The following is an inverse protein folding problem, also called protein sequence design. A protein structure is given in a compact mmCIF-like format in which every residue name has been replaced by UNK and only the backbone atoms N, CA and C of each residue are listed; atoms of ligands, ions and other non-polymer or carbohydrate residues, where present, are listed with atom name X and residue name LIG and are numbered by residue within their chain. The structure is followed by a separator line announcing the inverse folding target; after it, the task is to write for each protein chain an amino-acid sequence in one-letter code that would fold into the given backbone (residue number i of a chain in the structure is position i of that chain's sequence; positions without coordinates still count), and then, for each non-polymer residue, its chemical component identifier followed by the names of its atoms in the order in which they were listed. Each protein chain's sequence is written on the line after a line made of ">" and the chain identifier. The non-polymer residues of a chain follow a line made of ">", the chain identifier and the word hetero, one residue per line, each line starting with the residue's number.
data_IF_885722442260
#
_entry.id   IF_885722442260
#
_cell.length_a   1.000
_cell.length_b   1.000
_cell.length_c   1.000
_cell.angle_alpha   90.00
_cell.angle_beta   90.00
_cell.angle_gamma   90.00
#
_symmetry.space_group_name_H-M   'P 1'
#
loop_
_entity.id
_entity.type
_entity.pdbx_description
1 polymer ?
#
# COMPACT_ATOMS: atom_id res chain seq x y z
N UNK A 1 -27.46 -0.57 24.70
CA UNK A 1 -28.04 0.89 23.99
C UNK A 1 -25.73 1.38 23.99
N UNK A 2 -25.42 0.84 24.98
CA UNK A 2 -24.10 1.54 24.68
C UNK A 2 -23.06 0.76 23.84
N UNK A 3 -23.06 -0.47 23.97
CA UNK A 3 -22.77 -1.28 22.88
C UNK A 3 -22.36 -0.85 21.02
N UNK A 4 -24.08 -0.51 21.05
CA UNK A 4 -24.58 -0.13 19.39
C UNK A 4 -23.35 0.99 19.07
N UNK A 5 -23.77 1.87 19.89
CA UNK A 5 -23.42 3.18 19.91
C UNK A 5 -21.23 3.00 19.91
N UNK A 6 -20.52 2.23 20.57
CA UNK A 6 -19.44 2.34 20.69
C UNK A 6 -18.82 1.31 19.45
N UNK A 7 -19.88 0.67 18.56
CA UNK A 7 -19.61 0.04 17.29
C UNK A 7 -19.90 0.94 15.91
N UNK A 8 -21.00 1.91 16.25
CA UNK A 8 -20.49 3.19 15.21
C UNK A 8 -19.57 3.84 15.31
N UNK A 9 -19.10 4.14 16.43
CA UNK A 9 -18.43 5.17 16.94
C UNK A 9 -16.80 5.04 16.38
N UNK A 10 -16.38 2.95 16.62
CA UNK A 10 -15.32 2.32 15.98
C UNK A 10 -15.35 2.42 14.68
N UNK A 11 -16.76 1.91 14.26
CA UNK A 11 -16.81 1.01 12.76
C UNK A 11 -18.20 1.78 11.89
N UNK A 12 -18.64 2.95 12.47
CA UNK A 12 -19.92 3.31 11.63
C UNK A 12 -18.92 4.29 10.84
N UNK A 13 -19.84 4.94 9.91
CA UNK A 13 -19.36 6.10 9.20
C UNK A 13 -19.92 7.31 9.55
N UNK A 14 -19.37 7.46 10.60
CA UNK A 14 -20.24 8.89 11.87
C UNK A 14 -18.65 10.19 11.70
N UNK A 15 -19.51 11.34 12.00
CA UNK A 15 -18.29 12.23 12.16
C UNK A 15 -17.39 12.60 13.51
N UNK A 16 -17.45 11.43 14.29
CA UNK A 16 -16.05 11.24 15.10
C UNK A 16 -15.27 10.52 14.91
N UNK A 17 -15.32 9.45 13.71
CA UNK A 17 -14.94 8.54 12.78
C UNK A 17 -13.70 9.10 11.99
N UNK A 18 -14.56 10.12 11.49
CA UNK A 18 -14.22 10.85 10.15
C UNK A 18 -12.53 12.19 10.57
N UNK A 19 -13.67 12.77 11.95
CA UNK A 19 -12.75 14.05 12.26
C UNK A 19 -11.39 12.75 12.93
N UNK A 20 -11.18 12.13 13.60
CA UNK A 20 -10.47 11.01 14.12
C UNK A 20 -9.78 10.80 12.91
N UNK A 21 -9.54 10.25 12.10
CA UNK A 21 -9.25 9.72 10.84
C UNK A 21 -8.50 11.17 10.47
N UNK A 22 -9.08 12.16 9.98
CA UNK A 22 -8.38 13.26 9.99
C UNK A 22 -7.29 13.78 10.51
N UNK A 23 -7.43 13.68 12.06
CA UNK A 23 -6.60 14.14 13.06
C UNK A 23 -5.02 12.95 12.77
N UNK A 24 -5.77 11.58 12.52
CA UNK A 24 -4.80 10.88 12.22
C UNK A 24 -4.00 10.73 11.30
N UNK A 25 -4.54 11.22 9.84
CA UNK A 25 -3.57 11.52 8.80
C UNK A 25 -3.04 12.79 8.88
N UNK A 26 -2.89 14.17 9.58
CA UNK A 26 -2.05 15.03 9.75
C UNK A 26 -0.71 14.30 10.43
N UNK A 27 -1.09 13.48 11.59
CA UNK A 27 0.26 13.29 12.18
C UNK A 27 0.94 11.96 11.90
N UNK A 28 0.12 11.67 11.22
CA UNK A 28 1.29 10.44 10.26
C UNK A 28 1.75 10.87 9.13
N UNK A 29 1.42 12.43 8.33
CA UNK A 29 1.75 13.09 7.48
C UNK A 29 3.12 13.84 7.94
N UNK A 30 3.06 14.24 9.47
CA UNK A 30 4.13 14.77 9.70
C UNK A 30 5.53 14.17 10.14
N UNK A 31 5.10 12.67 10.99
CA UNK A 31 5.53 11.70 10.88
C UNK A 31 6.48 11.08 10.11
N UNK A 32 5.94 10.86 8.50
CA UNK A 32 6.19 10.65 7.47
C UNK A 32 7.45 11.57 6.94
N UNK A 33 7.15 12.59 6.95
CA UNK A 33 7.92 13.77 7.25
C UNK A 33 9.26 13.86 7.86
N UNK A 34 9.10 13.58 8.69
CA UNK A 34 9.92 13.10 10.10
C UNK A 34 11.45 12.25 9.42
N UNK A 35 10.43 11.18 8.37
CA UNK A 35 11.26 9.81 8.18
C UNK A 35 11.85 10.26 7.30
N UNK A 36 11.75 11.02 6.28
CA UNK A 36 12.25 11.38 5.21
C UNK A 36 13.67 12.29 5.08
N UNK A 37 14.67 11.23 4.42
CA UNK A 37 16.01 11.18 4.18
C UNK A 37 15.74 10.79 2.83
N UNK A 38 16.93 11.77 1.62
CA UNK A 38 16.67 11.85 0.28
C UNK A 38 17.57 11.06 0.11
N UNK A 39 18.33 9.99 0.97
CA UNK A 39 19.31 8.45 0.81
C UNK A 39 18.23 7.57 0.21
N UNK A 40 16.74 8.02 0.94
CA UNK A 40 15.67 6.64 0.26
C UNK A 40 15.44 5.94 -0.92
N UNK A 41 15.66 7.06 -1.86
CA UNK A 41 14.89 6.75 -3.28
C UNK A 41 16.81 6.13 -4.03
N UNK A 42 17.70 5.98 -2.89
CA UNK A 42 18.62 5.02 -3.88
C UNK A 42 18.55 3.53 -3.42
N UNK A 43 17.42 3.66 -2.50
CA UNK A 43 17.49 1.93 -1.78
C UNK A 43 16.02 1.31 -1.96
N UNK A 44 15.96 0.43 -3.32
CA UNK A 44 14.30 0.40 -3.44
C UNK A 44 13.49 -0.45 -2.42
N UNK A 45 14.28 -1.15 -1.48
CA UNK A 45 13.70 -1.90 -0.37
C UNK A 45 12.84 -0.52 0.33
N UNK A 46 13.47 0.17 0.37
CA UNK A 46 13.24 1.16 1.42
C UNK A 46 12.16 2.31 0.91
N UNK A 47 12.41 2.76 -0.41
CA UNK A 47 11.32 3.92 -1.45
C UNK A 47 9.80 3.11 -1.10
N UNK A 48 9.87 1.74 -1.38
CA UNK A 48 8.29 1.26 -1.28
C UNK A 48 7.88 1.20 -0.01
N UNK A 49 8.38 0.94 0.41
CA UNK A 49 7.98 0.71 2.37
C UNK A 49 7.56 2.50 2.54
N UNK A 50 8.44 3.07 2.14
CA UNK A 50 7.90 4.75 2.76
C UNK A 50 6.57 5.29 2.11
N UNK A 51 6.84 4.84 0.95
CA UNK A 51 5.66 5.15 -0.84
C UNK A 51 4.47 4.14 -0.43
N UNK A 52 4.54 3.10 0.22
CA UNK A 52 3.54 2.04 0.91
C UNK A 52 2.78 2.77 2.13
N UNK A 53 3.68 3.63 3.07
CA UNK A 53 3.45 4.13 4.11
C UNK A 53 2.74 5.07 4.07
N UNK A 54 2.75 6.13 3.27
CA UNK A 54 2.06 7.32 2.47
C UNK A 54 0.94 7.43 1.98
N UNK A 55 0.22 6.29 1.71
CA UNK A 55 -1.35 5.68 1.46
C UNK A 55 -1.74 5.33 2.82
N UNK A 56 -1.07 5.23 4.12
CA UNK A 56 -2.29 5.64 4.96
C UNK A 56 -2.79 6.59 5.73
N UNK A 57 -2.15 7.97 5.54
CA UNK A 57 -2.63 9.04 5.63
C UNK A 57 -3.59 9.78 4.73
N UNK A 58 -3.03 9.15 3.22
CA UNK A 58 -4.09 8.90 2.04
C UNK A 58 -5.42 8.45 2.51
N UNK A 59 -5.41 7.40 2.96
CA UNK A 59 -6.52 6.63 2.87
C UNK A 59 -7.61 6.87 4.06
N UNK A 60 -7.08 7.17 5.21
CA UNK A 60 -7.47 7.80 6.50
C UNK A 60 -8.38 9.27 6.22
N UNK A 61 -7.92 10.55 5.35
CA UNK A 61 -8.26 11.70 4.90
C UNK A 61 -9.36 11.02 3.83
N UNK A 62 -9.21 9.47 3.50
CA UNK A 62 -10.48 9.16 2.06
C UNK A 62 -11.54 8.70 3.08
N UNK A 63 -11.56 8.44 4.21
CA UNK A 63 -12.02 7.95 5.17
C UNK A 63 -13.43 9.57 5.40
N UNK A 64 -12.33 10.13 6.00
CA UNK A 64 -13.03 11.69 6.00
C UNK A 64 -14.02 12.22 5.34
N UNK A 65 -13.34 12.41 4.16
CA UNK A 65 -14.03 12.74 2.57
C UNK A 65 -15.51 11.81 2.72
N UNK A 66 -15.45 10.75 2.68
CA UNK A 66 -16.22 9.81 2.87
C UNK A 66 -17.82 10.06 3.99
N UNK A 67 -17.18 10.41 4.93
CA UNK A 67 -18.13 10.75 6.03
C UNK A 67 -18.49 11.91 5.76
N UNK A 68 -17.87 13.02 5.24
CA UNK A 68 -18.34 14.23 4.77
C UNK A 68 -19.41 14.20 3.02
N UNK A 69 -19.70 12.92 2.99
CA UNK A 69 -20.23 12.87 1.44
C UNK A 69 -19.74 13.12 0.08
N UNK A 70 -18.23 13.72 0.37
CA UNK A 70 -17.15 13.90 -0.72
C UNK A 70 -17.04 12.87 -2.11
N UNK A 71 -17.11 11.88 -1.17
CA UNK A 71 -16.50 10.28 -1.88
C UNK A 71 -17.37 9.13 -1.41
N UNK A 72 -16.44 7.98 -1.91
CA UNK A 72 -17.22 6.91 -1.37
C UNK A 72 -16.14 6.48 -0.12
N UNK A 73 -16.97 5.14 0.80
CA UNK A 73 -16.08 4.53 1.87
C UNK A 73 -15.09 3.30 1.05
N UNK A 74 -15.63 2.94 0.05
CA UNK A 74 -14.75 1.94 -0.75
C UNK A 74 -13.19 2.45 -1.45
N UNK A 75 -13.01 3.84 -1.82
CA UNK A 75 -12.24 4.37 -2.32
C UNK A 75 -10.91 4.24 -0.99
N UNK A 76 -11.22 4.73 0.20
CA UNK A 76 -10.53 4.79 1.52
C UNK A 76 -10.34 3.36 1.91
N UNK A 77 -11.04 2.65 1.72
CA UNK A 77 -10.88 1.02 2.16
C UNK A 77 -9.88 0.44 0.98
N UNK A 78 -9.71 0.64 -0.38
CA UNK A 78 -8.68 0.50 -1.07
C UNK A 78 -7.30 1.50 -1.10
N UNK A 79 -7.42 2.62 -0.70
CA UNK A 79 -6.15 3.07 -0.42
C UNK A 79 -5.37 2.61 1.15
N UNK A 80 -6.21 2.46 1.84
CA UNK A 80 -5.61 1.75 3.01
C UNK A 80 -4.99 -0.05 2.48
N UNK A 81 -5.55 -0.58 1.61
CA UNK A 81 -5.53 -1.71 1.80
C UNK A 81 -4.68 -2.16 0.50
N UNK A 82 -5.14 -2.01 -0.40
CA UNK A 82 -3.96 -2.06 -2.14
C UNK A 82 -2.91 -0.84 -2.47
N UNK A 83 -3.13 0.47 -1.61
CA UNK A 83 -2.03 0.86 -1.22
C UNK A 83 -1.44 1.15 -0.04
N UNK A 84 -1.98 0.97 0.97
CA UNK A 84 -0.95 0.71 2.16
C UNK A 84 -0.77 -0.49 2.47
N UNK A 85 -1.48 -1.80 2.60
CA UNK A 85 -1.07 -3.06 3.27
C UNK A 85 -0.47 -3.61 2.14
N UNK A 86 -0.99 -3.46 0.30
CA UNK A 86 -0.10 -4.45 -0.46
C UNK A 86 0.94 -4.07 -1.12
N UNK A 87 1.02 -2.62 -0.83
CA UNK A 87 2.73 -2.25 -1.21
C UNK A 87 3.46 -2.35 -0.34
N UNK A 88 3.43 -1.89 0.94
CA UNK A 88 4.28 -2.24 2.10
C UNK A 88 4.52 -4.19 2.41
N UNK A 89 3.26 -4.83 2.31
CA UNK A 89 3.25 -6.41 2.25
C UNK A 89 4.43 -6.50 1.42
N UNK A 90 4.30 -6.56 -0.15
CA UNK A 90 5.71 -6.75 -1.33
C UNK A 90 6.63 -5.98 -0.97
N UNK A 91 6.88 -5.10 -0.49
CA UNK A 91 8.00 -4.74 0.37
C UNK A 91 9.00 -5.47 1.16
N UNK A 92 8.06 -5.83 2.26
CA UNK A 92 8.49 -6.92 3.40
C UNK A 92 8.57 -7.56 2.59
N UNK A 93 7.83 -8.67 2.18
CA UNK A 93 8.39 -9.97 1.53
C UNK A 93 9.39 -10.30 0.58
N UNK A 94 9.77 -9.16 -0.07
CA UNK A 94 10.97 -9.20 -0.67
C UNK A 94 12.34 -8.71 0.01
N UNK A 95 11.51 -8.22 1.07
CA UNK A 95 13.06 -7.82 2.35
C UNK A 95 13.46 -9.24 2.85
N UNK A 96 12.59 -9.42 3.36
CA UNK A 96 12.50 -10.59 4.20
C UNK A 96 13.03 -11.75 3.47
N UNK A 97 13.00 -12.39 2.23
CA UNK A 97 13.08 -13.48 1.62
C UNK A 97 14.66 -13.20 1.43
N UNK A 98 15.00 -12.18 0.61
CA UNK A 98 16.41 -11.73 0.76
C UNK A 98 17.54 -11.96 1.93
N UNK A 99 16.94 -11.54 2.76
CA UNK A 99 17.71 -11.66 4.34
C UNK A 99 17.47 -13.06 4.71
N UNK A 100 16.35 -13.29 4.80
CA UNK A 100 16.72 -15.24 5.40
C UNK A 100 17.09 -15.69 4.48
N UNK A 101 17.55 -15.69 3.57
CA UNK A 101 17.62 -16.62 2.11
C UNK A 101 19.36 -16.53 2.22
N UNK A 102 20.28 -15.24 3.06
CA UNK A 102 21.57 -14.96 3.34
C UNK A 102 21.82 -14.03 1.83
N UNK A 103 21.11 -13.67 1.09
CA UNK A 103 21.02 -13.00 -0.19
C UNK A 103 21.54 -11.29 -0.28
N UNK A 104 22.07 -10.66 -0.87
CA UNK A 104 22.34 -9.57 -0.29
C UNK A 104 21.18 -8.68 -0.86
N UNK A 105 21.01 -8.04 -0.43
CA UNK A 105 19.58 -6.80 -0.09
C UNK A 105 19.77 -5.89 -1.46
N UNK A 106 20.32 -6.55 -2.58
CA UNK A 106 20.64 -5.41 -3.78
C UNK A 106 19.47 -5.29 -4.54
N UNK A 107 19.01 -4.59 -5.12
CA UNK A 107 17.56 -4.40 -5.75
C UNK A 107 18.12 -5.18 -7.35
N UNK A 108 17.27 -6.40 -8.14
CA UNK A 108 16.92 -6.34 -9.11
C UNK A 108 16.46 -5.68 -10.15
N UNK A 109 16.26 -5.51 -11.53
CA UNK A 109 15.18 -4.75 -12.12
C UNK A 109 13.98 -5.66 -12.32
N UNK A 110 13.78 -6.65 -12.32
CA UNK A 110 12.42 -7.46 -11.79
C UNK A 110 11.79 -6.99 -10.52
N UNK A 111 12.60 -6.96 -9.13
CA UNK A 111 12.07 -6.42 -8.41
C UNK A 111 11.64 -5.03 -8.89
N UNK A 112 12.28 -3.65 -9.17
CA UNK A 112 11.65 -2.54 -9.48
C UNK A 112 10.05 -2.75 -10.24
N UNK A 113 10.38 -3.55 -11.17
CA UNK A 113 8.87 -3.50 -11.93
C UNK A 113 8.35 -4.16 -11.10
N UNK A 114 8.11 -4.82 -10.25
CA UNK A 114 7.46 -5.42 -9.01
C UNK A 114 6.58 -4.15 -8.50
N UNK A 115 7.64 -3.90 -8.05
CA UNK A 115 7.64 -2.08 -7.12
C UNK A 115 6.40 -1.35 -7.92
N UNK A 116 6.63 -0.57 -9.82
CA UNK A 116 6.30 0.22 -9.82
C UNK A 116 4.91 -0.37 -10.73
N UNK A 117 4.35 -1.63 -10.77
CA UNK A 117 3.42 -2.41 -10.75
C UNK A 117 2.28 -2.04 -9.70
N UNK A 118 3.08 -2.52 -8.36
CA UNK A 118 2.20 -2.85 -7.00
C UNK A 118 1.60 -0.89 -6.66
N UNK A 119 2.57 0.01 -6.94
CA UNK A 119 2.55 1.53 -7.14
C UNK A 119 1.33 1.78 -7.68
N UNK A 120 1.40 1.49 -9.27
CA UNK A 120 0.20 2.12 -9.69
C UNK A 120 -1.24 1.70 -9.77
N UNK A 121 -1.04 0.09 -8.80
CA UNK A 121 -2.21 -0.39 -9.36
C UNK A 121 -3.66 0.45 -7.78
N UNK A 122 -3.11 1.18 -7.05
CA UNK A 122 -4.06 1.75 -6.03
C UNK A 122 -4.36 3.37 -6.72
N UNK A 123 -3.28 4.04 -7.99
CA UNK A 123 -3.61 4.93 -8.33
C UNK A 123 -4.79 4.72 -9.70
N UNK A 124 -4.69 3.06 -10.45
CA UNK A 124 -5.80 3.24 -11.00
C UNK A 124 -7.14 3.05 -10.09
N UNK A 125 -7.28 2.21 -9.24
CA UNK A 125 -8.02 2.13 -8.36
C UNK A 125 -9.00 3.11 -7.67
N UNK A 126 -8.03 4.02 -7.13
CA UNK A 126 -8.63 5.92 -7.19
C UNK A 126 -9.24 6.58 -7.97
N UNK A 127 -8.48 6.86 -9.29
CA UNK A 127 -8.64 7.47 -10.49
C UNK A 127 -10.21 7.98 -10.50
N UNK A 128 -10.85 6.55 -10.59
CA UNK A 128 -12.40 6.89 -10.79
C UNK A 128 -13.30 8.12 -10.07
N UNK A 129 -12.78 8.32 -8.57
CA UNK A 129 -13.01 8.96 -7.77
C UNK A 129 -13.30 10.71 -8.04
N UNK A 130 -12.48 10.91 -8.92
CA UNK A 130 -12.42 12.21 -9.47
C UNK A 130 -13.53 12.26 -10.88
N UNK A 131 -14.07 13.56 -10.96
CA UNK A 131 -15.34 13.51 -11.84
C UNK A 131 -14.85 13.43 -13.15
N UNK A 132 -13.99 13.79 -12.98
CA UNK A 132 -13.34 13.64 -14.90
C UNK A 132 -13.19 12.17 -15.59
N UNK A 133 -13.00 11.30 -14.66
CA UNK A 133 -12.48 10.13 -15.13
C UNK A 133 -13.28 8.74 -14.71
N UNK A 134 -14.60 9.45 -14.15
CA UNK A 134 -15.33 8.70 -13.70
C UNK A 134 -16.76 7.83 -14.68
N UNK A 135 -16.05 8.13 -15.94
CA UNK A 135 -16.87 7.14 -16.93
C UNK A 135 -16.18 6.61 -17.27
N UNK A 136 -15.00 5.87 -16.48
CA UNK A 136 -13.94 4.53 -17.49
C UNK A 136 -13.97 3.46 -16.41
N UNK A 137 -14.91 3.75 -15.39
CA UNK A 137 -14.85 3.44 -14.09
C UNK A 137 -14.07 1.14 -14.34
N UNK A 138 -14.95 0.83 -15.05
CA UNK A 138 -14.78 -0.80 -15.84
C UNK A 138 -13.10 -0.42 -15.97
N UNK A 139 -12.89 -0.09 -17.34
CA UNK A 139 -11.55 0.22 -17.63
C UNK A 139 -10.10 -0.08 -16.33
N UNK A 140 -10.44 1.15 -15.80
CA UNK A 140 -9.55 1.64 -14.68
C UNK A 140 -9.21 0.69 -13.76
N UNK A 141 -10.39 -0.29 -13.29
CA UNK A 141 -10.64 -1.39 -12.36
C UNK A 141 -10.10 -2.43 -12.95
N UNK A 142 -10.13 -2.64 -14.01
CA UNK A 142 -9.60 -3.84 -15.12
C UNK A 142 -7.69 -3.67 -15.14
N UNK A 143 -7.63 -2.33 -15.26
CA UNK A 143 -5.80 -2.36 -15.33
C UNK A 143 -5.12 -2.21 -14.08
N UNK A 144 -6.21 -1.58 -12.72
CA UNK A 144 -5.71 -1.89 -11.31
C UNK A 144 -5.41 -3.53 -10.81
N UNK A 145 -6.51 -4.26 -11.41
CA UNK A 145 -6.33 -5.58 -11.05
C UNK A 145 -5.64 -6.10 -12.10
N UNK A 146 -5.44 -5.90 -13.15
CA UNK A 146 -4.02 -6.58 -14.20
C UNK A 146 -2.03 -5.85 -13.36
N UNK A 147 -2.49 -4.86 -13.23
CA UNK A 147 -0.92 -4.42 -12.61
C UNK A 147 -0.84 -4.77 -11.23
N UNK A 148 -1.40 -5.16 -10.69
CA UNK A 148 -1.55 -5.76 -9.14
C UNK A 148 -1.43 -7.69 -9.34
N UNK A 149 -1.97 -8.01 -10.64
CA UNK A 149 -1.68 -9.58 -11.05
C UNK A 149 -0.39 -9.15 -11.84
N UNK A 150 0.36 -8.70 -12.16
CA UNK A 150 1.68 -8.10 -12.55
C UNK A 150 2.51 -8.28 -11.58
N UNK A 151 2.61 -7.46 -10.50
CA UNK A 151 3.13 -7.10 -10.06
C UNK A 151 3.43 -8.46 -9.03
N UNK A 152 2.84 -9.11 -8.00
CA UNK A 152 2.36 -10.36 -7.89
C UNK A 152 3.00 -11.36 -9.35
N UNK A 153 3.30 -11.73 -10.40
CA UNK A 153 3.62 -12.86 -11.19
C UNK A 153 5.39 -12.00 -11.13
N UNK A 154 5.88 -11.15 -10.99
CA UNK A 154 6.98 -11.19 -11.44
C UNK A 154 7.83 -11.09 -9.77
N UNK A 155 7.13 -10.95 -8.69
CA UNK A 155 7.69 -11.19 -7.58
C UNK A 155 7.60 -12.79 -6.88
N UNK A 156 6.99 -13.73 -7.82
CA UNK A 156 6.97 -15.02 -7.73
C UNK A 156 7.93 -15.71 -8.45
N UNK A 157 7.98 -15.28 -9.90
CA UNK A 157 8.70 -15.90 -10.36
C UNK A 157 10.35 -15.23 -10.08
N UNK A 158 10.74 -14.16 -9.41
CA UNK A 158 11.74 -14.24 -9.12
C UNK A 158 12.10 -14.29 -7.92
N UNK A 159 10.89 -14.61 -6.59
CA UNK A 159 11.39 -15.24 -5.34
C UNK A 159 11.68 -16.44 -4.72
N UNK A 160 10.31 -17.34 -6.29
CA UNK A 160 10.27 -18.89 -5.59
C UNK A 160 11.40 -19.57 -5.45
N UNK A 161 12.12 -19.70 -6.62
CA UNK A 161 13.38 -20.57 -6.66
C UNK A 161 14.22 -19.70 -5.48
N UNK A 162 14.31 -18.79 -4.71
CA UNK A 162 14.94 -18.52 -3.59
C UNK A 162 14.45 -19.18 -2.33
N UNK A 163 13.16 -19.17 -2.39
CA UNK A 163 12.19 -19.95 -1.28
C UNK A 163 12.50 -21.42 -1.21
N UNK A 164 12.64 -22.05 -2.21
CA UNK A 164 13.20 -23.30 -2.31
C UNK A 164 14.33 -24.33 -2.56
N UNK A 165 15.23 -23.24 -3.12
CA UNK A 165 16.42 -23.31 -2.23
C UNK A 165 17.48 -23.43 -1.36
N UNK A 166 18.42 -24.00 -0.61
CA UNK A 166 18.95 -23.94 0.36
C UNK A 166 19.74 -22.41 0.62
N UNK A 167 19.85 -21.99 1.54
CA UNK A 167 20.50 -20.59 1.96
C UNK A 167 22.41 -20.68 1.05
N UNK A 168 22.32 -19.13 0.68
CA UNK A 168 23.28 -19.60 -0.14
C UNK A 168 24.69 -18.57 0.59
N UNK A 169 24.47 -18.97 2.18
CA UNK A 169 25.53 -18.77 3.45
C UNK A 169 26.06 -20.27 3.54
N UNK A 170 25.22 -20.87 3.36
CA UNK A 170 25.36 -22.26 4.32
C UNK A 170 24.71 -22.69 5.77
N UNK A 171 23.73 -21.43 6.34
CA UNK A 171 23.84 -21.71 7.39
C UNK A 171 21.71 -22.19 7.16
N UNK A 172 21.57 -22.97 8.63
CA UNK A 172 21.00 -23.93 8.81
C UNK A 172 19.05 -22.57 8.67
N UNK A 173 18.18 -22.93 7.41
CA UNK A 173 17.48 -22.09 7.27
C UNK A 173 17.10 -22.72 5.60
#
# INVERSE_FOLDING_TARGET
>A
TSAWAFYYTLFGNDLFSGVAALVAAILLTIRAAGWYLNALWKVPLLWILYLGFLWVPIGLLMHFMSVMGWTTSSYAIHALTSGAFGIITLGMMSRVILGHTGRDLKHSAALIVAFVFILVTPLFRLLPAIPAFAGNYYFMIHMAGGFWFLAFLVFVFRYASMLIKPRVDGRPG
#
